data_IF_896029094753
#
_entry.id   IF_896029094753
#
_cell.length_a   1.000
_cell.length_b   1.000
_cell.length_c   1.000
_cell.angle_alpha   90.00
_cell.angle_beta   90.00
_cell.angle_gamma   90.00
#
_symmetry.space_group_name_H-M   'P 1'
#
loop_
_entity.id
_entity.type
_entity.pdbx_description
1 polymer ?
#
# COMPACT_ATOMS: atom_id res chain seq x y z
N UNK A 1 -11.01 -7.73 -4.73
CA UNK A 1 -10.79 -7.94 -3.73
C UNK A 1 -10.48 -6.70 -2.80
N UNK A 2 -10.68 -6.24 -1.61
CA UNK A 2 -10.06 -4.95 -0.70
C UNK A 2 -9.38 -5.44 0.51
N UNK A 3 -8.49 -4.77 0.61
CA UNK A 3 -7.74 -5.02 1.65
C UNK A 3 -7.90 -3.81 2.81
N UNK A 4 -8.41 -3.77 3.95
CA UNK A 4 -8.36 -3.47 5.61
C UNK A 4 -6.79 -3.10 5.91
N UNK A 5 -6.53 -2.19 6.52
CA UNK A 5 -5.48 -1.78 7.39
C UNK A 5 -6.17 -2.73 8.86
N UNK A 6 -5.62 -3.24 9.10
CA UNK A 6 -5.81 -3.70 10.21
C UNK A 6 -4.94 -2.92 11.56
N UNK A 7 -3.63 -2.36 11.23
CA UNK A 7 -2.72 -2.29 12.38
C UNK A 7 -1.93 -0.85 11.71
N UNK A 8 -1.97 -0.31 12.57
CA UNK A 8 -1.25 0.91 11.51
C UNK A 8 0.37 1.56 11.52
N UNK A 9 1.00 1.47 10.45
CA UNK A 9 2.18 1.24 10.48
C UNK A 9 3.16 2.79 9.22
N UNK A 10 4.26 2.95 9.54
CA UNK A 10 4.85 4.01 8.53
C UNK A 10 5.82 3.30 7.16
N UNK A 11 5.60 4.31 6.00
CA UNK A 11 6.09 3.82 5.43
C UNK A 11 7.16 5.28 4.60
N UNK A 12 7.79 4.71 4.15
CA UNK A 12 8.66 6.21 3.37
C UNK A 12 7.93 6.61 2.42
N UNK A 13 8.25 7.85 1.99
CA UNK A 13 6.99 8.57 0.83
C UNK A 13 8.23 8.75 -0.72
N UNK A 14 7.74 8.32 -1.51
CA UNK A 14 8.11 8.46 -3.23
C UNK A 14 7.34 9.37 -3.84
N UNK A 15 8.30 10.10 -4.13
CA UNK A 15 7.94 11.06 -5.80
C UNK A 15 7.30 10.28 -6.91
N UNK A 16 6.69 10.91 -7.90
CA UNK A 16 6.62 10.58 -9.07
C UNK A 16 7.32 9.38 -10.53
N UNK A 17 8.25 9.89 -9.88
CA UNK A 17 9.65 10.12 -10.35
C UNK A 17 10.29 8.37 -9.78
N UNK A 18 9.56 8.09 -8.72
CA UNK A 18 10.22 6.80 -7.71
C UNK A 18 11.52 7.42 -6.90
N UNK A 19 11.72 8.31 -6.41
CA UNK A 19 12.69 9.02 -5.63
C UNK A 19 12.42 9.06 -4.67
N UNK A 20 13.31 8.38 -3.64
CA UNK A 20 12.87 8.76 -1.96
C UNK A 20 12.37 9.95 -1.48
N UNK A 21 11.53 10.62 -0.70
CA UNK A 21 11.32 12.38 -0.29
C UNK A 21 12.19 11.88 0.94
N UNK A 22 13.44 12.32 1.14
CA UNK A 22 14.31 11.78 2.46
C UNK A 22 13.47 13.22 3.74
N UNK A 23 13.50 12.30 4.47
CA UNK A 23 12.76 12.97 6.13
C UNK A 23 11.42 12.86 6.30
N UNK A 24 10.18 12.26 4.77
CA UNK A 24 9.21 12.11 4.69
C UNK A 24 8.57 10.99 4.67
N UNK A 25 7.61 10.48 5.86
CA UNK A 25 7.36 9.14 6.31
C UNK A 25 5.19 9.51 6.32
N UNK A 26 4.95 8.67 5.27
CA UNK A 26 3.56 8.52 5.85
C UNK A 26 2.97 7.68 6.78
N UNK A 27 1.62 7.74 7.80
CA UNK A 27 0.89 6.77 8.06
C UNK A 27 -0.29 6.21 8.17
N UNK A 28 0.66 4.81 7.49
CA UNK A 28 -0.76 4.26 6.76
C UNK A 28 -1.78 4.09 8.23
N UNK A 29 -3.00 4.61 8.18
CA UNK A 29 -3.94 4.51 9.56
C UNK A 29 -4.81 2.90 9.10
N UNK A 30 -4.97 2.20 10.47
CA UNK A 30 -5.71 1.31 11.05
C UNK A 30 -7.38 1.51 10.21
N UNK A 31 -7.97 0.79 9.32
CA UNK A 31 -9.20 0.64 8.75
C UNK A 31 -9.12 1.52 8.03
N UNK A 32 -8.10 2.18 7.08
CA UNK A 32 -8.09 2.41 5.11
C UNK A 32 -8.09 1.39 4.14
N UNK A 33 -8.79 1.42 3.49
CA UNK A 33 -9.18 0.15 2.74
C UNK A 33 -8.21 0.31 1.28
N UNK A 34 -8.03 -0.56 0.49
CA UNK A 34 -7.20 -0.56 -0.56
C UNK A 34 -7.80 -1.89 -1.45
N UNK A 35 -7.49 -0.91 -3.03
CA UNK A 35 -7.56 -2.25 -3.91
C UNK A 35 -6.64 -2.79 -4.29
N UNK A 36 -6.03 -4.05 -4.88
CA UNK A 36 -4.78 -4.25 -5.12
C UNK A 36 -5.13 -3.96 -7.04
N UNK A 37 -3.40 -3.36 -7.62
CA UNK A 37 -3.65 -2.95 -8.75
C UNK A 37 -3.01 -4.44 -9.49
N UNK A 38 -3.82 -4.87 -10.06
CA UNK A 38 -3.51 -5.76 -11.18
C UNK A 38 -2.67 -5.99 -12.41
N UNK A 39 -2.62 -4.68 -12.89
CA UNK A 39 -1.84 -4.43 -14.29
C UNK A 39 -0.21 -4.69 -14.02
N UNK A 40 0.19 -5.36 -12.51
CA UNK A 40 1.97 -5.68 -12.78
C UNK A 40 2.51 -4.39 -12.39
N UNK A 41 2.06 -3.34 -12.82
CA UNK A 41 2.77 -1.68 -12.15
C UNK A 41 3.23 -1.64 -11.48
N UNK A 42 4.69 -1.38 -10.66
CA UNK A 42 4.98 -1.30 -9.73
C UNK A 42 6.38 0.11 -10.07
N UNK A 43 6.24 1.31 -9.40
CA UNK A 43 7.15 2.52 -9.45
C UNK A 43 8.06 2.32 -8.11
N UNK A 44 7.90 1.84 -7.39
CA UNK A 44 9.38 1.39 -6.43
C UNK A 44 9.72 0.13 -5.72
N UNK A 45 8.28 -0.66 -6.37
CA UNK A 45 8.73 -1.89 -5.76
C UNK A 45 9.43 -3.01 -6.21
N UNK A 46 9.20 -4.50 -6.36
CA UNK A 46 9.70 -5.34 -6.68
C UNK A 46 9.01 -7.00 -6.47
N UNK A 47 10.43 -7.78 -6.85
CA UNK A 47 9.36 -9.30 -6.93
C UNK A 47 8.30 -9.45 -5.98
N UNK A 48 8.39 -9.14 -4.59
CA UNK A 48 7.86 -9.71 -3.64
C UNK A 48 6.90 -8.57 -3.23
N UNK A 49 6.78 -7.27 -3.98
CA UNK A 49 6.01 -6.27 -3.74
C UNK A 49 4.54 -6.60 -4.10
N UNK A 50 3.16 -5.68 -3.67
CA UNK A 50 1.95 -5.85 -4.42
C UNK A 50 1.82 -3.78 -4.58
N UNK A 51 1.09 -3.75 -5.73
CA UNK A 51 0.42 -2.45 -5.54
C UNK A 51 -0.77 -2.19 -4.91
N UNK A 52 -1.50 -1.10 -4.48
CA UNK A 52 -2.20 -1.40 -3.79
C UNK A 52 -2.64 0.34 -3.87
N UNK A 53 -4.28 0.48 -4.44
CA UNK A 53 -4.52 1.61 -4.74
C UNK A 53 -5.43 2.00 -3.29
N UNK A 54 -5.65 3.53 -2.93
CA UNK A 54 -6.40 3.68 -2.00
C UNK A 54 -8.00 4.20 -2.45
N UNK A 55 -8.81 3.31 -1.80
CA UNK A 55 -10.20 3.83 -2.55
C UNK A 55 -10.76 5.36 -2.13
N UNK A 56 -10.23 5.61 -1.08
CA UNK A 56 -10.56 7.31 -0.73
C UNK A 56 -9.96 8.36 -1.32
N UNK A 57 -8.62 8.60 -1.44
CA UNK A 57 -8.01 9.84 -1.82
C UNK A 57 -7.01 9.87 -3.18
N UNK A 58 -7.06 8.52 -3.71
CA UNK A 58 -6.12 8.59 -5.08
C UNK A 58 -4.40 8.01 -4.48
N UNK A 59 -4.48 8.14 -3.59
CA UNK A 59 -3.35 7.60 -2.96
C UNK A 59 -2.84 6.28 -3.32
N UNK A 60 -1.37 5.61 -3.35
CA UNK A 60 -1.02 4.28 -3.79
C UNK A 60 -0.12 3.90 -2.59
N UNK A 61 -0.33 2.58 -2.76
CA UNK A 61 1.27 1.94 -1.84
C UNK A 61 1.76 0.78 -2.40
N UNK A 62 3.21 0.70 -2.27
CA UNK A 62 4.15 -0.38 -2.72
C UNK A 62 4.38 -1.03 -1.70
N UNK A 63 3.80 -2.57 -1.21
CA UNK A 63 4.81 -2.59 0.36
C UNK A 63 5.33 -4.35 -0.28
N UNK A 64 5.93 -5.04 0.64
CA UNK A 64 5.90 -6.30 0.62
C UNK A 64 4.68 -7.07 0.98
N UNK A 65 4.89 -8.32 0.22
CA UNK A 65 3.88 -9.44 1.00
C UNK A 65 3.59 -9.59 2.01
N UNK A 66 4.74 -9.52 2.39
CA UNK A 66 4.52 -10.23 4.28
C UNK A 66 4.09 -8.43 4.72
N UNK A 67 4.24 -7.66 4.89
CA UNK A 67 3.99 -6.48 4.90
C UNK A 67 1.90 -6.47 5.00
N UNK A 68 1.82 -6.76 3.72
CA UNK A 68 0.01 -7.16 3.44
C UNK A 68 -0.47 -7.90 4.62
N UNK A 69 0.14 -9.24 4.36
CA UNK A 69 0.02 -10.27 5.64
C UNK A 69 0.09 -10.09 7.08
N UNK A 70 0.91 -8.97 7.50
CA UNK A 70 1.25 -8.85 8.56
C UNK A 70 0.16 -7.29 9.30
N UNK A 71 -0.11 -6.07 8.27
CA UNK A 71 -0.72 -5.43 8.69
C UNK A 71 -2.06 -4.79 7.76
N UNK A 72 -2.79 -6.10 7.10
CA UNK A 72 -3.94 -5.94 6.00
C UNK A 72 -4.51 -7.06 6.51
N UNK A 73 -5.83 -6.86 6.83
CA UNK A 73 -6.88 -8.25 6.15
C UNK A 73 -7.86 -8.59 5.22
N UNK A 74 -8.04 -9.38 4.64
CA UNK A 74 -9.08 -9.50 3.51
C UNK A 74 -10.57 -9.42 3.31
N UNK A 75 -10.87 -7.99 2.78
CA UNK A 75 -12.58 -7.83 2.70
C UNK A 75 -13.03 -8.69 1.34
N UNK A 76 -13.44 -9.87 1.80
CA UNK A 76 -14.43 -10.48 1.27
C UNK A 76 -15.52 -10.05 0.58
N UNK A 77 -15.81 -9.70 -0.77
CA UNK A 77 -17.21 -9.25 -0.76
C UNK A 77 -18.19 -10.24 -1.21
N UNK A 78 -18.98 -10.51 -0.73
CA UNK A 78 -20.06 -11.58 -0.89
C UNK A 78 -20.92 -10.97 -1.96
#
# INVERSE_FOLDING_TARGET
MKYKCKKSFCVDTYDDDGFLVENETVVVEEGKIYEPDESGYMLIGGKDHVHLDSVDDGSWLEITKGTLEECFELLEVE
#
